data_IF_601985877726
#
_entry.id   IF_601985877726
#
_cell.length_a   1.000
_cell.length_b   1.000
_cell.length_c   1.000
_cell.angle_alpha   90.00
_cell.angle_beta   90.00
_cell.angle_gamma   90.00
#
_symmetry.space_group_name_H-M   'P 1'
#
loop_
_entity.id
_entity.type
_entity.pdbx_description
1 polymer ?
#
# COMPACT_ATOMS: atom_id res chain seq x y z
N UNK A 1 8.38 14.82 0.86
CA UNK A 1 8.05 13.04 1.83
C UNK A 1 8.17 12.25 1.06
N UNK A 2 8.92 11.16 1.18
CA UNK A 2 9.42 9.56 0.86
C UNK A 2 8.06 8.53 2.09
N UNK A 3 8.08 7.84 0.08
CA UNK A 3 6.80 6.83 0.80
C UNK A 3 7.22 5.72 -0.07
N UNK A 4 6.35 4.17 0.44
CA UNK A 4 6.95 3.45 -0.62
C UNK A 4 4.95 2.90 -1.45
N UNK A 5 5.48 3.18 -2.98
CA UNK A 5 4.51 2.60 -3.61
C UNK A 5 4.61 1.14 -4.01
N UNK A 6 3.19 0.22 -3.57
CA UNK A 6 3.57 -1.52 -4.20
C UNK A 6 2.49 -1.21 -5.17
N UNK A 7 2.61 -2.21 -6.43
CA UNK A 7 2.08 -2.03 -7.60
C UNK A 7 1.62 -2.85 -7.52
N UNK A 8 0.24 -2.95 -8.42
CA UNK A 8 -0.32 -4.62 -8.69
C UNK A 8 0.44 -5.56 -9.19
N UNK A 9 1.40 -5.37 -9.84
CA UNK A 9 2.37 -6.32 -10.48
C UNK A 9 3.42 -6.79 -9.20
N UNK A 10 3.38 -6.43 -8.17
CA UNK A 10 4.38 -6.78 -6.97
C UNK A 10 5.90 -6.12 -7.10
N UNK A 11 6.30 -4.59 -7.48
CA UNK A 11 7.12 -3.89 -7.86
C UNK A 11 6.73 -2.98 -6.27
N UNK A 12 7.57 -2.34 -5.93
CA UNK A 12 8.48 -1.58 -4.28
C UNK A 12 8.97 -0.40 -5.36
N UNK A 13 8.68 0.54 -4.86
CA UNK A 13 8.96 1.47 -5.38
C UNK A 13 9.25 2.36 -4.47
N UNK A 14 10.46 3.46 -4.03
CA UNK A 14 10.47 4.93 -3.26
C UNK A 14 10.01 5.72 -4.11
N UNK A 15 9.20 6.31 -3.17
CA UNK A 15 8.67 7.62 -4.27
C UNK A 15 8.64 8.73 -3.57
N UNK A 16 9.04 9.82 -4.10
CA UNK A 16 8.88 11.55 -3.30
C UNK A 16 7.56 12.31 -3.49
N UNK A 17 6.94 12.48 -2.18
CA UNK A 17 5.93 13.12 -2.42
C UNK A 17 5.82 14.57 -2.02
N UNK A 18 5.22 15.39 -2.83
CA UNK A 18 5.41 17.08 -3.08
C UNK A 18 4.42 17.72 -2.45
N UNK A 19 4.21 18.63 -1.22
CA UNK A 19 3.16 19.88 -1.05
C UNK A 19 2.51 20.53 -2.23
N UNK A 20 1.41 20.50 -2.13
CA UNK A 20 0.53 19.92 -0.81
C UNK A 20 0.10 18.47 -1.39
N UNK A 21 0.28 17.26 -0.10
CA UNK A 21 0.65 15.96 0.03
C UNK A 21 -0.36 15.42 -0.62
N UNK A 22 -2.12 15.91 -0.69
CA UNK A 22 -3.00 15.37 -0.89
C UNK A 22 -3.06 15.48 -2.39
N UNK A 23 -2.75 15.97 -3.17
CA UNK A 23 -2.69 16.54 -4.67
C UNK A 23 -1.71 15.23 -5.20
N UNK A 24 -0.69 15.81 -4.70
CA UNK A 24 0.79 14.48 -5.26
C UNK A 24 0.05 13.48 -5.27
N UNK A 25 -0.32 12.75 -4.17
CA UNK A 25 -1.23 11.33 -4.13
C UNK A 25 -1.92 11.15 -4.86
N UNK A 26 -3.32 12.10 -4.86
CA UNK A 26 -4.37 11.94 -5.82
C UNK A 26 -4.01 11.71 -6.90
N UNK A 27 -3.30 12.80 -7.44
CA UNK A 27 -2.68 12.30 -8.96
C UNK A 27 -1.62 11.17 -9.34
N UNK A 28 -0.60 10.61 -7.89
CA UNK A 28 -0.30 9.37 -8.14
C UNK A 28 -1.09 8.26 -8.25
N UNK A 29 -2.58 8.40 -7.84
CA UNK A 29 -3.65 7.22 -7.84
C UNK A 29 -4.19 7.12 -8.76
N UNK A 30 -4.93 8.51 -9.40
CA UNK A 30 -5.51 8.63 -10.36
C UNK A 30 -7.17 8.30 -9.90
N UNK A 31 -7.45 8.93 -9.02
CA UNK A 31 -8.95 9.21 -8.16
C UNK A 31 -8.82 9.68 -7.01
N UNK A 32 -10.06 9.86 -6.12
CA UNK A 32 -10.23 9.72 -4.97
C UNK A 32 -9.70 8.87 -3.92
N UNK A 33 -9.24 9.61 -2.86
CA UNK A 33 -8.18 8.62 -2.24
C UNK A 33 -9.27 8.00 -0.92
N UNK A 34 -8.95 6.84 -0.63
CA UNK A 34 -8.62 5.94 1.11
C UNK A 34 -8.57 5.76 1.47
N UNK A 35 -7.97 5.97 2.85
CA UNK A 35 -7.15 5.36 3.63
C UNK A 35 -6.95 4.05 4.69
N UNK A 36 -6.55 2.91 4.65
CA UNK A 36 -6.90 1.80 4.97
C UNK A 36 -5.75 1.83 6.18
N UNK A 37 -6.47 1.07 7.18
CA UNK A 37 -4.91 0.28 7.78
C UNK A 37 -4.82 -0.87 7.63
N UNK A 38 -3.23 -0.90 7.28
CA UNK A 38 -2.97 -2.65 7.66
C UNK A 38 -2.86 -3.00 8.75
N UNK A 39 -3.53 -4.47 8.77
CA UNK A 39 -3.22 -5.03 9.92
C UNK A 39 -1.67 -5.98 10.73
N UNK A 40 -1.21 -5.77 9.54
CA UNK A 40 -0.01 -6.55 9.53
C UNK A 40 1.33 -5.62 9.85
N UNK A 41 1.17 -4.12 9.78
CA UNK A 41 1.94 -3.57 10.55
C UNK A 41 0.90 -2.74 11.34
N UNK A 42 2.24 -2.14 12.60
CA UNK A 42 1.82 -1.25 13.17
C UNK A 42 0.76 -0.38 13.43
N UNK A 43 -0.39 0.52 14.27
CA UNK A 43 -0.67 1.14 13.94
C UNK A 43 -0.73 2.26 13.32
N UNK A 44 0.41 2.97 13.57
CA UNK A 44 1.09 4.47 13.15
C UNK A 44 0.97 4.10 11.23
N UNK A 45 1.17 3.12 11.02
CA UNK A 45 1.40 2.55 9.61
C UNK A 45 -0.30 3.17 8.45
N UNK A 46 -0.11 3.25 7.47
CA UNK A 46 -1.51 3.30 6.64
C UNK A 46 -1.21 2.92 5.27
N UNK A 47 -2.06 2.67 4.81
CA UNK A 47 -2.64 2.32 3.32
C UNK A 47 -3.26 3.58 2.74
N UNK A 48 -2.79 4.24 1.38
CA UNK A 48 -3.34 4.88 0.68
C UNK A 48 -3.45 4.94 -0.51
N UNK A 49 -4.97 4.24 -0.99
CA UNK A 49 -5.33 3.09 -2.15
C UNK A 49 -6.43 4.93 -3.17
N UNK A 50 -6.63 4.03 -4.18
CA UNK A 50 -7.99 5.19 -4.97
C UNK A 50 -8.66 4.33 -4.62
N UNK A 51 -9.78 5.26 -4.39
CA UNK A 51 -11.08 4.27 -3.88
C UNK A 51 -11.71 3.46 -4.71
N UNK A 52 -12.34 2.75 -4.60
CA UNK A 52 -12.70 1.12 -4.95
C UNK A 52 -13.84 1.42 -6.25
N UNK A 53 -13.52 0.89 -7.42
CA UNK A 53 -14.77 1.50 -8.32
C UNK A 53 -14.20 2.84 -9.26
N UNK A 54 -13.16 4.09 -8.52
CA UNK A 54 -12.72 4.70 -9.54
C UNK A 54 -11.16 4.49 -9.90
N UNK A 55 -11.18 4.06 -10.63
CA UNK A 55 -9.45 3.96 -11.07
C UNK A 55 -9.37 2.95 -12.76
N UNK A 56 -8.14 3.57 -13.08
CA UNK A 56 -8.12 2.70 -13.80
C UNK A 56 -7.65 1.38 -14.05
N UNK A 57 -6.88 0.69 -12.86
CA UNK A 57 -7.00 -0.69 -12.96
C UNK A 57 -7.78 -1.11 -12.03
N UNK A 58 -7.93 -2.29 -12.61
CA UNK A 58 -8.53 -3.62 -12.05
C UNK A 58 -7.82 -4.45 -11.52
N UNK A 59 -6.74 -4.80 -11.56
CA UNK A 59 -5.72 -5.49 -10.49
C UNK A 59 -5.85 -5.89 -9.32
N UNK A 60 -5.68 -6.93 -8.85
CA UNK A 60 -5.41 -7.02 -7.23
C UNK A 60 -4.20 -6.64 -7.25
N UNK A 61 -4.13 -6.47 -5.88
CA UNK A 61 -2.91 -6.20 -5.52
C UNK A 61 -2.50 -6.71 -4.03
N UNK A 62 -1.84 -8.23 -4.19
CA UNK A 62 -1.44 -9.14 -3.60
C UNK A 62 -0.80 -9.01 -2.31
N UNK A 63 -0.05 -7.90 -2.25
CA UNK A 63 0.72 -7.61 -1.21
C UNK A 63 0.14 -6.88 -0.40
N UNK A 64 -0.87 -5.66 -0.61
CA UNK A 64 -1.82 -4.95 -0.48
C UNK A 64 -2.82 -5.90 0.13
N UNK A 65 -3.26 -6.61 0.11
CA UNK A 65 -4.09 -7.49 0.44
C UNK A 65 -3.68 -8.84 1.37
N UNK A 66 -2.75 -8.81 1.47
CA UNK A 66 -1.86 -9.51 2.86
C UNK A 66 -1.78 -8.36 3.97
N UNK A 67 -1.24 -7.41 3.56
CA UNK A 67 -1.24 -6.33 4.58
C UNK A 67 -2.50 -5.76 5.20
N UNK A 68 -3.51 -5.91 4.53
CA UNK A 68 -4.91 -5.35 4.80
C UNK A 68 -5.64 -6.82 5.61
N UNK A 69 -4.90 -8.24 5.21
CA UNK A 69 -5.99 -9.48 5.72
C UNK A 69 -7.33 -9.28 5.10
N UNK A 70 -7.59 -8.89 3.29
CA UNK A 70 -8.24 -9.21 2.53
C UNK A 70 -9.30 -10.48 2.62
N UNK A 71 -8.20 -11.53 2.75
CA UNK A 71 -9.00 -12.60 3.67
C UNK A 71 -10.23 -13.41 4.08
N UNK A 72 -9.26 -12.03 5.21
CA UNK A 72 -10.53 -12.64 6.72
C UNK A 72 -11.61 -11.20 6.62
N UNK A 73 -11.51 -10.14 5.84
CA UNK A 73 -12.10 -9.14 5.72
C UNK A 73 -13.26 -9.42 4.69
N UNK A 74 -13.33 -10.24 3.60
CA UNK A 74 -13.47 -10.58 2.32
C UNK A 74 -13.52 -9.39 1.50
N UNK A 75 -12.78 -8.32 1.51
CA UNK A 75 -12.35 -6.85 1.11
C UNK A 75 -11.05 -6.64 0.61
N UNK A 76 -11.38 -7.13 -1.06
CA UNK A 76 -9.68 -7.35 -1.62
C UNK A 76 -9.02 -6.01 -1.86
N UNK A 77 -7.93 -5.49 -1.86
CA UNK A 77 -7.38 -4.40 -2.47
C UNK A 77 -7.03 -4.32 -4.03
N UNK A 78 -7.51 -3.23 -4.63
CA UNK A 78 -7.61 -3.16 -5.93
C UNK A 78 -6.87 -1.91 -6.05
N UNK A 79 -5.37 -2.14 -7.26
CA UNK A 79 -4.98 -1.26 -7.98
C UNK A 79 -3.48 -0.88 -6.94
N UNK A 80 -2.52 -0.16 -7.43
CA UNK A 80 -1.80 0.01 -6.52
C UNK A 80 -1.90 0.80 -4.76
N UNK A 81 -0.79 0.60 -4.44
CA UNK A 81 -1.13 0.97 -2.81
C UNK A 81 0.27 2.02 -2.54
N UNK A 82 -0.13 3.31 -1.60
CA UNK A 82 1.35 4.33 -1.03
C UNK A 82 1.47 3.54 0.72
N UNK A 83 1.83 3.31 0.87
CA UNK A 83 2.25 2.81 2.27
C UNK A 83 3.09 4.02 2.86
N UNK A 84 2.81 4.48 3.95
CA UNK A 84 3.03 5.95 4.72
C UNK A 84 2.96 6.03 6.53
N UNK A 85 2.89 7.09 7.02
CA UNK A 85 3.11 6.73 8.35
C UNK A 85 1.87 7.67 8.65
N UNK A 86 0.93 7.38 9.67
CA UNK A 86 -0.40 8.34 9.66
C UNK A 86 -0.11 9.14 11.61
N UNK A 87 -0.36 10.04 11.50
CA UNK A 87 -0.52 10.82 13.04
C UNK A 87 -2.15 11.29 13.42
N UNK A 88 -2.50 10.91 14.70
CA UNK A 88 -3.58 11.31 14.81
C UNK A 88 -3.51 12.96 14.79
N UNK A 89 -4.21 13.95 15.19
CA UNK A 89 -4.34 15.45 14.98
C UNK A 89 -5.51 16.03 14.94
N UNK A 90 -5.46 17.55 15.91
CA UNK A 90 -6.57 18.16 16.32
C UNK A 90 -8.06 18.26 15.15
N UNK A 91 -7.38 18.29 14.02
CA UNK A 91 -8.28 18.34 12.92
C UNK A 91 -8.37 16.95 12.17
N UNK A 92 -7.67 15.36 12.86
CA UNK A 92 -7.90 14.23 12.12
C UNK A 92 -6.60 13.36 11.69
N UNK A 93 -6.57 12.82 10.42
CA UNK A 93 -5.24 12.39 10.68
C UNK A 93 -4.51 12.73 9.30
N UNK A 94 -3.82 12.56 9.51
CA UNK A 94 -2.14 13.88 8.98
C UNK A 94 -1.20 12.54 8.25
N UNK A 95 -1.24 12.67 7.34
CA UNK A 95 0.33 11.61 6.82
C UNK A 95 1.33 11.95 7.17
N UNK A 96 2.11 11.37 7.23
CA UNK A 96 3.12 11.42 7.25
C UNK A 96 4.31 10.62 6.63
N UNK A 97 5.66 11.03 5.90
CA UNK A 97 6.57 10.01 5.06
C UNK A 97 7.38 9.60 6.15
N UNK A 98 7.72 8.31 5.76
CA UNK A 98 8.24 7.42 6.33
C UNK A 98 10.30 8.08 6.14
N UNK A 99 10.66 7.52 7.60
CA UNK A 99 12.43 7.38 7.62
C UNK A 99 12.76 6.25 6.64
N UNK A 100 14.09 6.40 6.54
CA UNK A 100 14.74 5.88 6.00
C UNK A 100 15.52 3.94 6.18
N UNK A 101 15.17 4.46 8.03
CA UNK A 101 15.32 2.77 8.59
C UNK A 101 13.96 2.39 7.81
N UNK A 102 13.60 2.93 8.06
CA UNK A 102 11.43 1.89 7.97
C UNK A 102 11.45 1.70 6.42
N UNK A 103 11.95 2.69 5.23
CA UNK A 103 11.73 2.18 4.05
C UNK A 103 12.49 0.97 3.49
N UNK A 104 13.62 0.87 4.52
CA UNK A 104 14.80 -0.44 4.17
C UNK A 104 14.04 -1.65 5.43
N UNK A 105 13.30 -1.45 6.23
CA UNK A 105 12.60 -2.30 6.79
C UNK A 105 11.64 -3.10 6.27
N UNK A 106 10.70 -2.47 5.89
CA UNK A 106 9.27 -2.45 4.72
C UNK A 106 9.78 -3.24 3.63
N UNK A 107 10.69 -2.35 3.18
CA UNK A 107 11.23 -3.30 1.67
C UNK A 107 11.71 -4.51 1.49
N UNK A 108 12.57 -4.54 2.94
CA UNK A 108 13.05 -6.32 3.28
C UNK A 108 11.50 -7.27 3.25
N UNK A 109 10.68 -6.52 4.58
CA UNK A 109 9.70 -7.22 4.45
C UNK A 109 8.89 -7.74 3.62
N UNK A 110 8.54 -6.55 3.09
CA UNK A 110 7.27 -6.83 1.56
C UNK A 110 8.56 -7.82 0.65
N UNK A 111 9.09 -8.09 0.13
CA UNK A 111 9.87 -8.40 -0.62
C UNK A 111 9.92 -10.21 -0.02
N UNK A 112 10.03 -10.31 1.16
CA UNK A 112 9.62 -11.72 1.81
C UNK A 112 7.79 -12.24 1.81
N UNK A 113 7.47 -11.45 1.77
CA UNK A 113 5.80 -11.37 1.33
C UNK A 113 5.61 -11.68 0.12
N UNK A 114 6.38 -11.00 -1.22
CA UNK A 114 6.48 -11.25 -2.38
C UNK A 114 6.44 -12.35 -3.10
N UNK A 115 8.20 -12.97 -2.40
CA UNK A 115 8.45 -14.02 -2.83
C UNK A 115 8.14 -15.38 -2.03
N UNK A 116 6.80 -15.21 -0.91
CA UNK A 116 5.76 -16.40 -0.52
C UNK A 116 4.76 -15.94 -1.44
N UNK A 117 4.25 -15.18 -1.86
CA UNK A 117 3.15 -14.77 -2.60
C UNK A 117 3.67 -15.75 -4.11
N UNK A 118 4.30 -15.93 -4.86
CA UNK A 118 5.32 -16.09 -6.17
C UNK A 118 5.13 -17.61 -6.13
N UNK A 119 6.02 -18.08 -5.00
CA UNK A 119 6.27 -19.43 -4.62
C UNK A 119 4.69 -19.92 -4.42
N UNK A 120 3.71 -19.55 -3.65
CA UNK A 120 2.65 -19.96 -4.03
C UNK A 120 1.81 -20.22 -4.93
N UNK A 121 1.80 -19.34 -6.03
CA UNK A 121 1.24 -19.13 -7.32
C UNK A 121 1.70 -20.28 -8.38
N UNK A 122 3.07 -20.49 -8.11
CA UNK A 122 4.00 -21.54 -8.58
C UNK A 122 3.55 -23.02 -8.67
N UNK A 123 3.54 -23.15 -7.35
CA UNK A 123 2.50 -24.72 -6.72
C UNK A 123 1.34 -24.44 -6.97
N UNK A 124 0.51 -23.94 -7.17
CA UNK A 124 -0.98 -24.05 -8.28
C UNK A 124 -0.95 -24.15 -9.38
N UNK A 125 -0.36 -23.45 -10.33
CA UNK A 125 0.13 -23.99 -11.79
C UNK A 125 0.73 -25.94 -12.22
N UNK A 126 1.21 -26.21 -11.09
CA UNK A 126 1.57 -27.48 -11.08
C UNK A 126 1.17 -28.42 -10.60
N UNK A 127 -0.39 -28.22 -10.18
CA UNK A 127 -1.30 -29.09 -9.86
C UNK A 127 -2.24 -29.33 -10.97
#
# INVERSE_FOLDING_TARGET
MIALKITTDCKIKKIDLQDPLYQTVKESMGGPLEILHPESLPSSFCMVTAKKGIGKESSFNPVACYLYQADIYENPIIGDVIVMRKKMTENGIALIGLKEQEINTLTRSFNSVIAMIQQNMQLQEAL
#
